data_IF_886590801145
#
_entry.id   IF_886590801145
#
_cell.length_a   1.000
_cell.length_b   1.000
_cell.length_c   1.000
_cell.angle_alpha   90.00
_cell.angle_beta   90.00
_cell.angle_gamma   90.00
#
_symmetry.space_group_name_H-M   'P 1'
#
loop_
_entity.id
_entity.type
_entity.pdbx_description
1 polymer ?
#
# COMPACT_ATOMS: atom_id res chain seq x y z
N UNK A 1 -58.70 -7.82 -4.20
CA UNK A 1 -57.15 -7.15 -4.66
C UNK A 1 -56.32 -6.77 -3.93
N UNK A 2 -55.29 -7.26 -3.84
CA UNK A 2 -54.37 -7.24 -2.77
C UNK A 2 -53.28 -6.03 -2.77
N UNK A 3 -53.31 -5.36 -1.77
CA UNK A 3 -52.44 -3.65 -1.35
C UNK A 3 -51.33 -4.34 -1.54
N UNK A 4 -50.59 -5.24 -1.45
CA UNK A 4 -49.22 -5.57 -2.38
C UNK A 4 -48.98 -5.10 -3.68
N UNK A 5 -50.22 -5.39 -4.64
CA UNK A 5 -50.05 -5.37 -5.59
C UNK A 5 -49.29 -3.52 -6.22
N UNK A 6 -50.94 -3.52 -5.39
CA UNK A 6 -51.02 -1.70 -5.48
C UNK A 6 -50.09 -0.70 -4.99
N UNK A 7 -49.06 -1.50 -4.18
CA UNK A 7 -47.61 -0.38 -3.41
C UNK A 7 -46.14 -0.83 -4.24
N UNK A 8 -46.81 -2.20 -5.52
CA UNK A 8 -45.68 -1.94 -6.65
C UNK A 8 -45.53 -0.91 -7.95
N UNK A 9 -46.62 -0.75 -8.04
CA UNK A 9 -47.13 0.89 -8.70
C UNK A 9 -46.44 1.90 -8.05
N UNK A 10 -46.80 2.34 -7.28
CA UNK A 10 -46.10 3.35 -6.57
C UNK A 10 -44.83 3.93 -6.28
N UNK A 11 -43.91 2.62 -6.46
CA UNK A 11 -42.40 2.95 -7.07
C UNK A 11 -41.66 3.10 -8.05
N UNK A 12 -42.94 2.72 -9.41
CA UNK A 12 -42.85 3.32 -10.71
C UNK A 12 -41.55 4.85 -10.58
N UNK A 13 -42.11 5.79 -10.07
CA UNK A 13 -41.53 6.76 -10.09
C UNK A 13 -40.56 7.31 -9.61
N UNK A 14 -39.36 6.14 -8.70
CA UNK A 14 -38.41 6.71 -8.53
C UNK A 14 -37.65 5.77 -9.17
N UNK A 15 -38.08 4.59 -9.81
CA UNK A 15 -36.92 3.84 -11.22
C UNK A 15 -37.25 4.64 -12.44
N UNK A 16 -38.61 5.72 -12.92
CA UNK A 16 -38.45 6.67 -13.76
C UNK A 16 -37.27 7.70 -13.66
N UNK A 17 -37.65 8.23 -12.53
CA UNK A 17 -36.35 9.34 -11.83
C UNK A 17 -34.74 8.80 -11.98
N UNK A 18 -34.69 7.31 -11.86
CA UNK A 18 -33.27 6.83 -12.29
C UNK A 18 -32.95 6.93 -13.63
N UNK A 19 -33.61 6.32 -14.68
CA UNK A 19 -33.26 6.02 -16.27
C UNK A 19 -33.09 7.85 -16.60
N UNK A 20 -33.86 8.63 -16.40
CA UNK A 20 -33.62 10.22 -16.93
C UNK A 20 -32.11 10.72 -16.63
N UNK A 21 -31.49 9.92 -15.82
CA UNK A 21 -30.55 10.20 -15.40
C UNK A 21 -29.27 9.57 -16.28
N UNK A 22 -29.29 10.25 -17.79
CA UNK A 22 -28.23 9.83 -18.70
C UNK A 22 -26.61 9.57 -18.22
N UNK A 23 -25.89 9.85 -19.12
CA UNK A 23 -24.49 9.62 -18.86
C UNK A 23 -23.81 11.03 -17.94
N UNK A 24 -24.35 11.67 -17.89
CA UNK A 24 -24.35 13.15 -17.42
C UNK A 24 -24.62 13.22 -15.84
N UNK A 25 -24.86 12.22 -14.94
CA UNK A 25 -25.43 12.15 -13.55
C UNK A 25 -25.33 10.61 -12.74
N UNK A 26 -23.95 10.55 -13.09
CA UNK A 26 -23.59 10.32 -11.79
C UNK A 26 -23.76 11.72 -10.70
N UNK A 27 -24.46 12.42 -9.29
CA UNK A 27 -24.56 12.74 -8.75
C UNK A 27 -22.96 13.18 -8.44
N UNK A 28 -22.53 14.74 -8.73
CA UNK A 28 -21.12 15.19 -8.58
C UNK A 28 -20.90 14.35 -6.71
N UNK A 29 -19.78 13.35 -6.88
CA UNK A 29 -19.52 12.73 -5.72
C UNK A 29 -19.09 13.80 -4.92
N UNK A 30 -20.25 13.56 -3.32
CA UNK A 30 -19.98 14.65 -2.85
C UNK A 30 -18.62 15.76 -2.37
N UNK A 31 -19.58 16.86 -2.80
CA UNK A 31 -18.51 17.94 -2.98
C UNK A 31 -17.36 17.97 -2.25
N UNK A 32 -15.81 17.29 -3.23
CA UNK A 32 -15.02 17.73 -2.82
C UNK A 32 -14.36 18.79 -2.33
N UNK A 33 -13.95 19.11 -1.51
CA UNK A 33 -13.10 20.52 -1.35
C UNK A 33 -11.72 20.61 -2.17
N UNK A 34 -11.02 21.47 -2.84
CA UNK A 34 -9.90 21.24 -2.89
C UNK A 34 -8.76 20.82 -2.01
N UNK A 35 -8.76 20.82 -1.30
CA UNK A 35 -7.87 20.73 0.18
C UNK A 35 -8.27 19.21 0.20
N UNK A 36 -9.38 18.48 0.21
CA UNK A 36 -9.34 17.26 0.45
C UNK A 36 -8.92 16.25 -0.86
N UNK A 37 -9.04 17.13 -2.31
CA UNK A 37 -8.44 16.17 -3.06
C UNK A 37 -6.88 16.25 -2.84
N UNK A 38 -6.27 17.51 -2.49
CA UNK A 38 -4.77 17.71 -2.62
C UNK A 38 -4.33 16.88 -1.31
N UNK A 39 -5.06 16.84 -0.29
CA UNK A 39 -4.67 15.49 0.41
C UNK A 39 -4.39 14.14 0.58
N UNK A 40 -5.46 13.89 -0.10
CA UNK A 40 -5.44 12.47 -1.22
C UNK A 40 -4.67 12.10 -2.43
N UNK A 41 -3.99 13.02 -3.18
CA UNK A 41 -3.92 13.27 -4.04
C UNK A 41 -1.50 12.75 -3.36
N UNK A 42 -2.01 13.65 -2.43
CA UNK A 42 -0.40 13.81 -1.57
C UNK A 42 -0.33 12.22 -0.86
N UNK A 43 -1.44 11.64 -0.15
CA UNK A 43 -1.29 10.38 0.72
C UNK A 43 -0.83 9.48 -0.33
N UNK A 44 -1.73 9.04 -1.55
CA UNK A 44 -1.31 8.37 -2.36
C UNK A 44 0.10 8.71 -3.13
N UNK A 45 0.94 9.72 -3.13
CA UNK A 45 1.57 9.64 -3.66
C UNK A 45 2.75 9.55 -2.63
N UNK A 46 3.19 9.67 -1.30
CA UNK A 46 3.64 9.34 -0.45
C UNK A 46 3.75 7.59 0.10
N UNK A 47 2.52 7.29 -0.26
CA UNK A 47 2.39 5.35 -0.04
C UNK A 47 3.17 5.04 -1.09
N UNK A 48 2.74 5.40 -2.37
CA UNK A 48 4.03 5.01 -3.19
C UNK A 48 5.31 5.13 -3.46
N UNK A 49 5.37 6.31 -2.87
CA UNK A 49 7.02 6.61 -2.84
C UNK A 49 7.82 6.00 -1.71
N UNK A 50 7.07 6.04 -0.59
CA UNK A 50 7.87 5.74 0.83
C UNK A 50 8.85 4.29 0.11
N UNK A 51 8.00 3.32 0.28
CA UNK A 51 9.34 2.42 -0.22
C UNK A 51 10.64 2.59 -1.17
N UNK A 52 9.90 2.73 -2.22
CA UNK A 52 11.14 2.65 -2.77
C UNK A 52 12.27 3.85 -2.80
N UNK A 53 12.12 5.31 -2.18
CA UNK A 53 12.55 6.42 -1.41
C UNK A 53 13.63 5.77 -0.48
N UNK A 54 13.16 5.00 0.23
CA UNK A 54 13.90 4.43 1.30
C UNK A 54 14.90 3.76 0.79
N UNK A 55 14.14 2.18 -0.08
CA UNK A 55 14.95 1.78 -0.14
C UNK A 55 16.38 2.27 -1.28
N UNK A 56 16.30 3.04 -2.11
CA UNK A 56 17.24 4.40 -2.89
C UNK A 56 18.28 4.63 -1.63
N UNK A 57 17.30 5.46 -0.84
CA UNK A 57 18.37 5.59 -0.11
C UNK A 57 19.60 4.79 1.58
N UNK A 58 18.51 3.00 1.14
CA UNK A 58 19.14 2.33 2.29
C UNK A 58 20.16 1.21 1.27
N UNK A 59 20.64 1.54 0.09
CA UNK A 59 20.86 0.02 -0.81
C UNK A 59 22.41 -0.47 -0.16
N UNK A 60 23.46 0.61 0.67
CA UNK A 60 24.44 0.33 1.22
C UNK A 60 24.46 -0.78 2.15
N UNK A 61 22.86 -0.47 3.18
CA UNK A 61 22.73 -1.39 4.11
C UNK A 61 21.99 -2.79 3.15
N UNK A 62 21.01 -2.59 2.41
CA UNK A 62 21.08 -3.86 2.28
C UNK A 62 21.55 -4.82 1.06
N UNK A 63 22.61 -3.98 1.13
CA UNK A 63 23.55 -4.88 0.22
C UNK A 63 24.12 -6.05 1.30
N UNK A 64 24.31 -7.15 0.96
CA UNK A 64 24.88 -8.48 1.43
C UNK A 64 26.55 -8.19 1.58
N UNK A 65 26.74 -7.72 3.18
CA UNK A 65 28.12 -7.75 3.86
C UNK A 65 28.79 -8.93 2.58
N UNK A 66 30.16 -8.38 2.02
CA UNK A 66 30.70 -9.87 1.77
C UNK A 66 31.23 -10.92 3.03
N UNK A 67 30.99 -12.10 2.56
CA UNK A 67 30.97 -13.15 3.64
C UNK A 67 32.64 -12.97 4.35
N UNK A 68 32.76 -12.73 5.64
CA UNK A 68 34.29 -12.40 6.09
C UNK A 68 35.02 -13.75 6.26
N UNK A 69 35.68 -14.27 4.99
CA UNK A 69 36.21 -15.40 4.92
C UNK A 69 37.37 -14.90 5.19
N UNK A 70 38.14 -15.34 6.93
CA UNK A 70 39.30 -14.47 7.42
C UNK A 70 40.25 -15.98 6.25
N UNK A 71 41.87 -15.14 6.30
CA UNK A 71 42.68 -15.56 5.63
C UNK A 71 42.89 -17.10 6.14
N UNK A 72 43.44 -18.44 5.89
CA UNK A 72 43.86 -19.50 6.65
C UNK A 72 44.66 -19.19 7.54
N UNK A 73 45.96 -18.56 7.62
CA UNK A 73 46.67 -18.50 8.40
C UNK A 73 45.91 -17.72 9.65
N UNK A 74 45.10 -16.94 9.47
CA UNK A 74 44.39 -15.87 10.61
C UNK A 74 43.11 -17.28 11.29
N UNK A 75 42.32 -17.99 10.73
CA UNK A 75 41.78 -19.17 10.80
C UNK A 75 42.78 -20.30 12.04
N UNK A 76 44.13 -20.63 11.18
CA UNK A 76 44.84 -21.62 12.62
C UNK A 76 45.64 -20.49 13.38
N UNK A 77 45.72 -19.35 13.73
CA UNK A 77 45.98 -18.81 14.74
C UNK A 77 45.07 -18.56 15.53
N UNK A 78 43.61 -18.52 15.09
CA UNK A 78 42.83 -18.67 15.92
C UNK A 78 41.83 -19.97 16.65
N UNK A 79 42.38 -21.18 16.15
CA UNK A 79 42.18 -22.39 16.22
C UNK A 79 43.52 -22.63 17.54
N UNK A 80 44.40 -22.40 17.36
CA UNK A 80 45.95 -22.45 18.51
C UNK A 80 45.13 -22.00 19.55
N UNK A 81 44.81 -20.40 19.36
CA UNK A 81 44.22 -19.65 20.77
C UNK A 81 43.15 -20.28 21.30
N UNK A 82 42.51 -21.12 20.38
CA UNK A 82 41.23 -21.91 21.23
C UNK A 82 41.69 -22.97 22.13
N UNK A 83 42.61 -23.94 21.23
CA UNK A 83 43.15 -25.30 21.77
C UNK A 83 44.12 -24.74 23.30
N UNK A 84 44.49 -23.31 23.24
CA UNK A 84 45.53 -23.43 24.40
C UNK A 84 44.76 -22.44 25.28
N UNK A 85 43.44 -22.10 25.18
CA UNK A 85 42.66 -21.94 26.18
C UNK A 85 41.61 -23.07 26.53
N UNK A 86 41.39 -24.59 26.17
CA UNK A 86 40.45 -25.65 26.49
C UNK A 86 41.78 -26.60 27.15
N UNK A 87 42.96 -26.08 27.40
CA UNK A 87 44.01 -27.04 28.43
C UNK A 87 44.15 -26.12 29.35
#
# INVERSE_FOLDING_TARGET
MNRAILSLTRQAPLLRRALHKGVDSTPPLRFTSVTERISLFLLISVSFLSYPTYVLLNLDNLRPKPENSLSPEAQEQLEAMRAAARK
#
